data_IF_791638746360
#
_entry.id   IF_791638746360
#
_cell.length_a   1.000
_cell.length_b   1.000
_cell.length_c   1.000
_cell.angle_alpha   90.00
_cell.angle_beta   90.00
_cell.angle_gamma   90.00
#
_symmetry.space_group_name_H-M   'P 1'
#
loop_
_entity.id
_entity.type
_entity.pdbx_description
1 polymer ?
#
# COMPACT_ATOMS: atom_id res chain seq x y z
N UNK A 1 6.54 -14.62 -16.03
CA UNK A 1 7.46 -13.84 -15.70
C UNK A 1 7.81 -14.67 -14.86
N UNK A 2 9.56 -14.14 -15.10
CA UNK A 2 10.74 -14.20 -14.30
C UNK A 2 10.87 -13.29 -13.87
N UNK A 3 11.76 -13.42 -12.17
CA UNK A 3 11.99 -12.07 -11.35
C UNK A 3 13.11 -11.89 -12.13
N UNK A 4 13.08 -10.14 -11.87
CA UNK A 4 14.37 -9.18 -12.43
C UNK A 4 15.22 -9.34 -12.22
N UNK A 5 16.39 -9.47 -12.39
CA UNK A 5 17.82 -10.11 -12.52
C UNK A 5 18.58 -8.80 -12.58
N UNK A 6 18.19 -7.82 -13.59
CA UNK A 6 18.58 -6.94 -14.20
C UNK A 6 17.93 -5.84 -14.39
N UNK A 7 18.11 -4.20 -14.01
CA UNK A 7 17.35 -3.39 -14.26
C UNK A 7 18.06 -1.88 -14.74
N UNK A 8 17.89 -1.35 -15.43
CA UNK A 8 18.71 -0.31 -16.46
C UNK A 8 18.80 0.38 -15.75
N UNK A 9 17.79 1.39 -14.23
CA UNK A 9 17.59 2.46 -13.30
C UNK A 9 17.32 1.76 -12.17
N UNK A 10 16.58 0.49 -11.61
CA UNK A 10 16.96 0.16 -10.20
C UNK A 10 17.51 -0.59 -9.98
N UNK A 11 18.47 -0.70 -8.75
CA UNK A 11 18.80 -1.68 -8.11
C UNK A 11 18.30 -2.98 -7.73
N UNK A 12 19.32 -3.75 -8.30
CA UNK A 12 18.38 -5.58 -7.69
C UNK A 12 19.15 -5.69 -7.07
N UNK A 13 19.04 -5.99 -5.59
CA UNK A 13 19.92 -6.97 -4.78
C UNK A 13 18.76 -7.90 -4.02
N UNK A 14 18.75 -9.06 -3.98
CA UNK A 14 18.20 -10.18 -3.16
C UNK A 14 18.83 -10.76 -2.13
N UNK A 15 18.23 -10.64 -1.05
CA UNK A 15 18.70 -11.66 -0.06
C UNK A 15 18.42 -13.32 0.15
N UNK A 16 19.08 -13.80 0.65
CA UNK A 16 18.65 -15.35 0.81
C UNK A 16 17.21 -15.96 0.24
N UNK A 17 17.34 -16.91 -0.77
CA UNK A 17 16.15 -17.30 -0.72
C UNK A 17 15.39 -18.05 0.59
N UNK A 18 14.07 -17.53 0.79
CA UNK A 18 13.56 -18.90 1.78
C UNK A 18 11.98 -19.60 0.76
N UNK A 19 11.51 -20.49 1.87
CA UNK A 19 10.32 -21.42 1.51
C UNK A 19 8.82 -20.73 1.87
N UNK A 20 7.42 -20.89 1.31
CA UNK A 20 6.46 -20.36 1.46
C UNK A 20 5.79 -21.87 1.44
N UNK A 21 4.74 -21.98 1.24
CA UNK A 21 3.30 -22.39 0.51
C UNK A 21 2.58 -22.30 -0.41
N UNK A 22 2.14 -22.69 -1.58
CA UNK A 22 0.58 -22.42 -2.22
C UNK A 22 -0.08 -23.57 -2.52
N UNK A 23 -0.99 -23.29 -1.72
CA UNK A 23 -2.24 -24.73 -1.66
C UNK A 23 -1.46 -25.84 -1.07
N UNK A 24 -0.26 -25.92 -0.49
CA UNK A 24 0.13 -27.01 0.29
C UNK A 24 1.30 -26.81 -0.86
N UNK A 25 1.61 -26.09 -1.78
CA UNK A 25 3.31 -26.52 -2.67
C UNK A 25 4.00 -25.73 -2.03
N UNK A 26 5.34 -26.26 -1.93
CA UNK A 26 6.51 -25.16 -1.93
C UNK A 26 6.72 -24.49 -2.72
N UNK A 27 6.99 -23.24 -2.58
CA UNK A 27 7.41 -21.94 -3.41
C UNK A 27 8.35 -21.59 -2.55
N UNK A 28 9.56 -21.21 -3.57
CA UNK A 28 10.60 -20.05 -3.53
C UNK A 28 10.58 -18.35 -3.16
N UNK A 29 10.49 -17.82 -2.38
CA UNK A 29 10.66 -16.03 -1.88
C UNK A 29 11.61 -15.55 -2.08
N UNK A 30 11.90 -14.44 -2.20
CA UNK A 30 12.67 -13.24 -1.49
C UNK A 30 12.49 -12.35 -0.40
N UNK A 31 13.66 -11.76 0.29
CA UNK A 31 13.11 -11.20 0.96
C UNK A 31 12.52 -9.71 0.41
N UNK A 32 11.52 -9.03 1.01
CA UNK A 32 10.85 -7.89 0.37
C UNK A 32 10.02 -7.85 -0.12
N UNK A 33 9.61 -9.72 -1.14
CA UNK A 33 8.42 -9.82 -1.89
C UNK A 33 7.43 -10.10 -1.50
N UNK A 34 6.37 -9.27 -2.17
CA UNK A 34 4.77 -9.39 -2.10
C UNK A 34 4.38 -10.91 -2.57
N UNK A 35 3.62 -11.66 -1.50
CA UNK A 35 2.73 -12.56 -2.35
C UNK A 35 2.35 -12.45 -3.46
N UNK A 36 1.60 -11.41 -3.68
CA UNK A 36 1.80 -11.76 -5.53
C UNK A 36 2.90 -11.57 -6.23
N UNK A 37 3.93 -10.94 -5.75
CA UNK A 37 5.01 -10.92 -6.29
C UNK A 37 5.46 -12.32 -6.57
N UNK A 38 5.36 -13.12 -5.57
CA UNK A 38 6.23 -14.60 -5.27
C UNK A 38 5.78 -15.44 -5.81
N UNK A 39 4.05 -15.33 -6.15
CA UNK A 39 3.44 -16.02 -6.70
C UNK A 39 3.62 -16.22 -8.42
N UNK A 40 3.59 -14.91 -8.82
CA UNK A 40 4.03 -14.57 -10.31
C UNK A 40 5.25 -15.21 -10.88
N UNK A 41 6.28 -14.74 -10.04
CA UNK A 41 7.70 -16.01 -10.31
C UNK A 41 7.75 -17.01 -10.31
N UNK A 42 6.80 -17.50 -9.57
CA UNK A 42 6.56 -19.25 -8.97
C UNK A 42 5.61 -19.62 -10.79
N UNK A 43 5.42 -18.40 -11.52
CA UNK A 43 4.50 -18.91 -12.30
C UNK A 43 2.90 -19.15 -12.13
N UNK A 44 2.66 -18.54 -11.11
CA UNK A 44 1.18 -18.60 -10.68
C UNK A 44 0.17 -17.44 -11.15
N UNK A 45 -0.93 -17.47 -11.43
CA UNK A 45 -1.49 -16.26 -12.10
C UNK A 45 -3.19 -16.28 -11.58
N UNK A 46 -3.39 -17.19 -11.17
CA UNK A 46 -4.70 -17.17 -10.62
C UNK A 46 -4.63 -17.81 -9.23
N UNK A 47 -5.05 -16.62 -8.56
CA UNK A 47 -5.09 -16.64 -6.90
C UNK A 47 -6.42 -16.87 -6.84
N UNK A 48 -7.22 -17.36 -7.34
CA UNK A 48 -8.69 -17.59 -6.43
C UNK A 48 -10.37 -17.61 -7.42
N UNK A 49 -10.99 -17.81 -6.91
CA UNK A 49 -12.32 -17.91 -7.99
C UNK A 49 -13.14 -17.38 -7.35
N UNK A 50 -13.97 -16.42 -8.03
CA UNK A 50 -15.33 -15.54 -7.88
C UNK A 50 -16.26 -15.88 -7.35
N UNK A 51 -16.57 -15.61 -6.24
CA UNK A 51 -17.79 -16.85 -5.54
C UNK A 51 -18.98 -16.92 -5.77
N UNK A 52 -19.17 -15.73 -7.20
CA UNK A 52 -20.80 -15.55 -7.54
C UNK A 52 -20.86 -16.33 -9.00
N UNK A 53 -19.85 -16.80 -9.96
CA UNK A 53 -19.52 -16.83 -11.18
C UNK A 53 -18.39 -18.24 -11.68
N UNK A 54 -17.37 -18.62 -10.71
CA UNK A 54 -16.29 -19.12 -10.72
C UNK A 54 -15.36 -18.32 -11.69
N UNK A 55 -15.11 -17.55 -11.98
CA UNK A 55 -14.02 -16.71 -12.43
C UNK A 55 -12.92 -16.97 -12.40
N UNK A 56 -12.10 -16.71 -12.85
CA UNK A 56 -10.59 -17.24 -12.17
C UNK A 56 -10.44 -15.68 -11.97
N UNK A 57 -9.82 -15.43 -10.56
CA UNK A 57 -8.88 -14.17 -10.16
C UNK A 57 -7.56 -14.09 -10.10
N UNK A 58 -7.14 -12.88 -9.93
CA UNK A 58 -5.53 -12.68 -9.89
C UNK A 58 -5.09 -11.75 -9.34
N UNK A 59 -3.77 -10.92 -10.10
CA UNK A 59 -3.32 -9.87 -9.99
C UNK A 59 -3.65 -9.11 -10.93
N UNK A 60 -4.74 -7.50 -10.76
CA UNK A 60 -5.32 -6.79 -11.49
C UNK A 60 -4.67 -5.21 -10.98
N UNK A 61 -4.81 -4.65 -10.19
CA UNK A 61 -4.26 -2.75 -9.69
C UNK A 61 -2.99 -3.16 -9.30
N UNK A 62 -2.43 -4.29 -8.83
CA UNK A 62 -1.33 -4.14 -8.00
C UNK A 62 -0.83 -2.74 -6.92
N UNK A 63 -2.41 -2.36 -6.51
CA UNK A 63 -1.46 -1.19 -5.77
C UNK A 63 -2.19 -1.15 -4.60
N UNK A 64 -3.29 -2.33 -4.13
CA UNK A 64 -3.65 -2.79 -3.04
C UNK A 64 -5.72 -2.53 -2.72
N UNK A 65 -6.30 -1.90 -4.54
CA UNK A 65 -7.50 -0.95 -4.01
C UNK A 65 -8.32 -1.68 -4.80
N UNK A 66 -8.50 -2.97 -5.74
CA UNK A 66 -9.25 -3.51 -6.02
C UNK A 66 -9.66 -4.59 -5.52
N UNK A 67 -9.24 -5.24 -4.86
CA UNK A 67 -8.73 -6.73 -3.67
C UNK A 67 -9.26 -8.09 -4.44
N UNK A 68 -9.11 -8.10 -5.89
CA UNK A 68 -9.16 -8.98 -7.17
C UNK A 68 -7.99 -10.10 -6.47
N UNK A 69 -6.87 -9.62 -6.23
CA UNK A 69 -5.55 -10.39 -5.22
C UNK A 69 -5.70 -10.95 -4.40
N UNK A 70 -6.90 -10.99 -3.65
CA UNK A 70 -6.78 -11.91 -2.31
C UNK A 70 -6.41 -13.17 -2.25
N UNK A 71 -6.04 -13.41 -0.98
CA UNK A 71 -5.57 -14.98 -1.14
C UNK A 71 -5.55 -15.17 0.77
N UNK A 72 -5.92 -16.15 0.94
CA UNK A 72 -5.79 -17.02 2.49
C UNK A 72 -4.48 -17.17 3.06
N UNK A 73 -3.55 -16.20 3.52
CA UNK A 73 -1.97 -16.37 4.28
C UNK A 73 -2.70 -16.43 5.75
N UNK A 74 -2.11 -17.69 6.19
CA UNK A 74 -2.50 -18.73 7.49
C UNK A 74 -3.38 -18.28 8.24
N UNK A 75 -4.28 -18.38 7.13
CA UNK A 75 -5.94 -18.39 8.01
C UNK A 75 -6.84 -17.22 7.81
N UNK A 76 -5.81 -15.94 7.16
CA UNK A 76 -6.74 -14.92 7.51
C UNK A 76 -6.65 -14.43 6.12
N UNK A 77 -7.75 -13.85 5.57
CA UNK A 77 -8.01 -13.08 3.68
C UNK A 77 -7.07 -12.32 4.06
N UNK A 78 -5.88 -11.79 2.84
CA UNK A 78 -5.36 -10.78 2.49
C UNK A 78 -5.37 -10.14 1.31
N UNK A 79 -4.63 -8.93 1.35
CA UNK A 79 -4.30 -8.59 -0.79
C UNK A 79 -2.64 -9.09 -0.88
N UNK A 80 -2.73 -9.87 -1.55
CA UNK A 80 -1.44 -10.45 -2.14
C UNK A 80 -0.39 -9.61 -2.45
N UNK A 81 -1.04 -8.53 -3.06
CA UNK A 81 -0.29 -7.19 -3.72
C UNK A 81 0.49 -6.50 -2.43
N UNK A 82 -0.45 -6.38 -1.47
CA UNK A 82 0.24 -5.14 -0.61
C UNK A 82 1.39 -6.29 0.90
N UNK A 83 0.97 -7.85 0.96
CA UNK A 83 1.72 -8.26 2.43
C UNK A 83 2.47 -9.11 1.59
N UNK A 84 3.86 -8.67 2.27
CA UNK A 84 4.25 -9.22 2.29
C UNK A 84 5.09 -10.61 2.51
N UNK A 85 5.57 -11.97 1.94
CA UNK A 85 6.01 -13.06 2.42
C UNK A 85 6.66 -13.12 3.30
N UNK A 86 6.75 -13.84 4.09
CA UNK A 86 7.22 -14.41 5.32
C UNK A 86 7.80 -15.82 5.18
N UNK A 87 8.78 -16.41 5.81
CA UNK A 87 9.20 -17.81 5.64
C UNK A 87 8.36 -18.78 6.31
N UNK A 88 8.10 -19.81 6.06
CA UNK A 88 7.08 -20.74 6.21
C UNK A 88 5.66 -20.11 6.32
N UNK A 89 5.46 -19.03 5.40
CA UNK A 89 3.73 -18.80 5.61
C UNK A 89 3.02 -19.62 4.25
N UNK A 90 1.86 -20.16 5.18
CA UNK A 90 0.81 -21.14 4.05
C UNK A 90 -0.06 -19.78 3.62
N UNK A 91 0.12 -19.74 2.20
CA UNK A 91 -1.06 -19.26 1.31
C UNK A 91 -1.49 -20.15 0.54
N UNK A 92 -2.88 -19.97 0.53
CA UNK A 92 -4.01 -20.46 -0.29
C UNK A 92 -5.08 -20.09 -0.97
N UNK A 93 -5.39 -20.54 -2.33
CA UNK A 93 -6.65 -19.49 -3.08
C UNK A 93 -7.54 -19.33 -2.53
N UNK A 94 -8.31 -18.74 -3.02
CA UNK A 94 -9.33 -17.68 -2.40
C UNK A 94 -10.39 -18.05 -2.76
N UNK A 95 -11.36 -19.18 -3.01
CA UNK A 95 -12.49 -19.93 -3.79
C UNK A 95 -13.32 -19.86 -2.71
N UNK A 96 -14.43 -19.39 -3.18
CA UNK A 96 -15.64 -18.36 -2.93
C UNK A 96 -15.51 -17.67 -1.48
N UNK A 97 -16.16 -17.81 -0.78
CA UNK A 97 -16.66 -16.47 0.21
C UNK A 97 -15.17 -17.00 2.03
N UNK A 98 -14.54 -16.16 2.52
CA UNK A 98 -13.41 -16.72 3.63
C UNK A 98 -14.55 -16.91 4.85
N UNK A 99 -14.10 -18.42 5.77
CA UNK A 99 -14.79 -18.51 6.73
C UNK A 99 -13.93 -17.45 7.81
N UNK A 100 -14.71 -17.17 8.54
CA UNK A 100 -14.25 -15.96 10.05
C UNK A 100 -13.43 -17.04 10.91
N UNK A 101 -12.19 -16.45 11.42
CA UNK A 101 -11.89 -17.20 12.33
C UNK A 101 -12.65 -17.61 13.52
N UNK A 102 -12.67 -18.95 14.61
CA UNK A 102 -13.17 -18.80 15.36
C UNK A 102 -12.94 -18.22 16.37
N UNK A 103 -13.14 -17.70 17.53
CA UNK A 103 -13.01 -16.72 18.38
C UNK A 103 -13.44 -16.93 19.50
N UNK A 104 -12.61 -17.58 20.62
CA UNK A 104 -12.83 -18.35 21.94
C UNK A 104 -13.36 -17.45 22.83
N UNK A 105 -13.06 -15.61 22.73
CA UNK A 105 -13.43 -15.04 23.38
C UNK A 105 -14.31 -13.58 23.25
N UNK A 106 -14.98 -12.77 23.53
CA UNK A 106 -15.34 -11.58 23.24
C UNK A 106 -14.16 -10.61 23.37
N UNK A 107 -13.65 -9.86 22.19
CA UNK A 107 -12.45 -9.07 22.53
C UNK A 107 -12.86 -7.61 23.36
N UNK A 108 -12.53 -7.75 24.49
CA UNK A 108 -12.45 -6.24 25.67
C UNK A 108 -12.37 -4.91 24.95
N UNK A 109 -13.72 -4.46 24.85
CA UNK A 109 -13.59 -3.09 24.33
C UNK A 109 -12.44 -2.26 25.49
N UNK A 110 -11.78 -1.47 24.71
CA UNK A 110 -10.89 -0.61 24.98
C UNK A 110 -10.82 1.22 25.03
N UNK A 111 -10.88 1.78 25.92
CA UNK A 111 -10.89 3.54 25.44
C UNK A 111 -9.99 3.49 24.50
N UNK A 112 -10.88 4.55 23.62
CA UNK A 112 -9.63 4.81 22.20
C UNK A 112 -8.89 6.12 23.10
N UNK A 113 -7.64 6.00 22.15
CA UNK A 113 -6.57 7.16 21.93
C UNK A 113 -6.88 8.09 21.15
N UNK A 114 -7.57 9.06 21.58
CA UNK A 114 -7.42 10.61 21.18
C UNK A 114 -6.40 11.41 20.82
N UNK A 115 -6.38 12.14 20.20
CA UNK A 115 -5.13 13.10 20.09
C UNK A 115 -5.17 13.94 19.18
N UNK A 116 -5.09 14.93 19.91
CA UNK A 116 -5.04 16.16 18.99
C UNK A 116 -3.93 16.70 17.96
N UNK A 117 -4.23 17.23 16.70
CA UNK A 117 -3.00 18.11 15.95
C UNK A 117 -3.59 19.14 15.26
N UNK A 118 -2.14 20.09 15.17
CA UNK A 118 -2.71 21.08 14.27
C UNK A 118 -3.36 20.82 12.88
N UNK A 119 -2.87 20.38 12.64
CA UNK A 119 -2.71 20.05 10.88
C UNK A 119 -2.68 18.28 10.52
N UNK A 120 -3.92 18.12 10.11
CA UNK A 120 -3.77 16.35 9.77
C UNK A 120 -3.51 16.47 8.67
N UNK A 121 -2.80 15.35 7.50
CA UNK A 121 -2.45 15.20 5.89
C UNK A 121 -2.89 13.79 5.96
N UNK A 122 -4.26 13.88 5.03
CA UNK A 122 -4.21 12.19 4.61
C UNK A 122 -3.57 11.43 2.99
N UNK A 123 -2.68 11.51 3.17
CA UNK A 123 -1.56 10.84 2.04
C UNK A 123 -0.02 11.71 2.25
N UNK A 124 0.14 10.54 1.55
CA UNK A 124 2.19 10.53 1.94
C UNK A 124 2.69 10.91 0.31
N UNK A 125 1.66 11.23 -0.26
CA UNK A 125 2.27 11.48 -2.20
C UNK A 125 2.80 12.73 -2.12
N UNK A 126 3.33 13.38 -3.71
CA UNK A 126 3.73 14.61 -3.58
C UNK A 126 2.82 15.76 -3.29
N UNK A 127 1.66 16.35 -3.37
CA UNK A 127 0.82 17.08 -2.80
C UNK A 127 1.04 17.11 -1.11
N UNK A 128 0.84 16.34 -0.64
CA UNK A 128 0.87 15.89 1.02
C UNK A 128 2.24 16.24 1.54
N UNK A 129 3.25 15.97 0.80
CA UNK A 129 4.46 16.21 1.18
C UNK A 129 5.06 17.83 1.04
N UNK A 130 5.29 17.91 -0.10
CA UNK A 130 5.03 19.28 -0.40
C UNK A 130 4.27 20.80 0.02
N UNK A 131 2.94 20.28 0.56
CA UNK A 131 1.89 20.34 1.90
C UNK A 131 3.01 20.97 3.36
N UNK A 132 3.15 19.26 3.55
CA UNK A 132 3.73 19.51 4.82
C UNK A 132 5.02 20.22 4.70
N UNK A 133 5.95 20.28 3.65
CA UNK A 133 7.17 20.75 3.52
C UNK A 133 6.91 22.30 3.80
N UNK A 134 6.29 22.96 3.28
CA UNK A 134 5.30 24.54 3.43
C UNK A 134 5.35 24.53 5.12
N UNK A 135 4.29 23.83 5.81
CA UNK A 135 4.01 24.00 6.87
C UNK A 135 5.29 23.83 8.12
N UNK A 136 6.10 23.26 7.54
CA UNK A 136 7.62 22.82 8.25
C UNK A 136 7.98 24.03 8.40
N UNK A 137 8.28 24.36 6.96
CA UNK A 137 9.11 25.77 7.00
C UNK A 137 8.56 27.07 7.93
N UNK A 138 7.46 26.50 8.61
CA UNK A 138 6.73 27.97 9.22
C UNK A 138 6.66 27.12 10.58
N UNK A 139 7.44 26.08 11.39
CA UNK A 139 7.55 25.35 12.21
C UNK A 139 5.93 24.88 12.81
N UNK A 140 4.93 24.58 12.07
CA UNK A 140 3.34 24.31 12.22
C UNK A 140 3.59 23.04 12.18
N UNK A 141 3.09 22.42 13.73
CA UNK A 141 2.90 21.25 13.46
C UNK A 141 2.11 19.83 12.81
N UNK A 142 2.73 19.16 12.16
CA UNK A 142 1.88 18.18 11.23
C UNK A 142 2.02 16.81 11.33
N UNK A 143 0.64 16.34 11.14
CA UNK A 143 0.77 14.65 11.22
C UNK A 143 0.59 14.06 9.72
N UNK A 144 1.19 13.65 8.68
CA UNK A 144 0.91 13.23 7.32
C UNK A 144 0.70 11.67 8.09
N UNK A 145 -0.76 11.07 7.47
CA UNK A 145 -0.96 9.41 7.57
C UNK A 145 -0.79 9.03 6.33
N UNK A 146 -0.36 8.12 6.03
CA UNK A 146 -0.29 7.17 4.57
C UNK A 146 -0.40 5.51 4.99
N UNK A 147 -0.79 5.00 4.04
CA UNK A 147 -1.50 3.53 4.17
C UNK A 147 -0.32 2.78 3.42
N UNK A 148 0.70 3.32 3.19
CA UNK A 148 1.89 2.43 2.38
C UNK A 148 2.65 2.26 3.49
N UNK A 149 4.18 1.52 2.89
CA UNK A 149 5.14 1.37 3.78
C UNK A 149 6.25 2.31 3.75
N UNK A 150 5.91 3.06 2.45
CA UNK A 150 7.02 4.26 2.49
C UNK A 150 5.99 5.60 1.66
N UNK A 151 6.81 7.17 2.31
CA UNK A 151 6.31 8.03 1.18
C UNK A 151 6.54 8.27 -0.27
N UNK A 152 5.89 8.80 -0.64
CA UNK A 152 6.08 9.30 -2.61
C UNK A 152 4.66 9.26 -2.84
N UNK A 153 4.17 8.40 -2.41
CA UNK A 153 2.49 7.89 -3.24
C UNK A 153 3.07 7.39 -4.54
N UNK A 154 2.12 8.05 -5.84
CA UNK A 154 2.16 7.16 -6.50
C UNK A 154 4.05 7.37 -7.73
N UNK A 155 4.85 8.34 -7.14
CA UNK A 155 6.33 8.69 -7.67
C UNK A 155 7.31 7.44 -7.47
N UNK A 156 6.62 6.83 -6.73
CA UNK A 156 7.92 5.35 -6.41
C UNK A 156 7.35 4.29 -7.23
N UNK A 157 6.52 4.39 -8.40
CA UNK A 157 6.23 4.12 -9.29
C UNK A 157 6.83 4.18 -10.80
N UNK A 158 7.35 5.48 -10.53
CA UNK A 158 7.96 6.37 -12.11
C UNK A 158 9.43 6.02 -12.09
N UNK A 159 9.60 5.34 -12.82
CA UNK A 159 11.26 4.77 -13.39
C UNK A 159 11.50 5.74 -14.26
N UNK A 160 10.42 6.82 -15.24
CA UNK A 160 10.09 7.46 -15.52
C UNK A 160 11.20 9.05 -15.42
N UNK A 161 11.84 9.98 -16.35
CA UNK A 161 12.19 11.38 -16.11
C UNK A 161 10.73 12.11 -16.05
N UNK A 162 10.78 13.22 -15.58
CA UNK A 162 9.59 14.04 -15.52
C UNK A 162 9.72 15.46 -16.50
N UNK A 163 8.93 15.95 -17.46
CA UNK A 163 9.48 16.66 -18.60
C UNK A 163 8.30 17.78 -17.55
N UNK A 164 9.13 19.11 -18.09
CA UNK A 164 8.70 20.32 -17.64
C UNK A 164 10.07 21.07 -17.19
N UNK A 165 10.01 22.00 -16.09
CA UNK A 165 10.65 23.48 -15.48
C UNK A 165 11.93 22.50 -14.88
N UNK A 166 12.80 22.43 -14.71
CA UNK A 166 13.34 21.95 -13.63
C UNK A 166 12.82 22.48 -12.04
N UNK A 167 12.67 23.50 -11.90
CA UNK A 167 12.64 24.57 -10.93
C UNK A 167 11.57 24.14 -10.59
N UNK A 168 10.40 23.67 -11.10
CA UNK A 168 9.14 23.86 -11.03
C UNK A 168 8.55 22.18 -10.43
N UNK A 169 9.01 21.39 -11.63
CA UNK A 169 8.60 19.87 -11.13
C UNK A 169 9.83 18.77 -11.69
N UNK A 170 10.76 19.30 -11.42
CA UNK A 170 12.24 18.73 -11.19
C UNK A 170 12.45 18.16 -12.44
N UNK A 171 12.37 18.71 -13.67
CA UNK A 171 12.54 17.71 -14.95
C UNK A 171 13.87 17.40 -15.19
N UNK A 172 13.60 16.01 -16.23
CA UNK A 172 14.87 15.15 -15.94
C UNK A 172 15.36 14.78 -14.79
N UNK A 173 14.78 14.65 -13.58
CA UNK A 173 14.46 13.80 -12.87
C UNK A 173 13.81 12.74 -12.37
N UNK A 174 14.15 11.22 -12.05
CA UNK A 174 13.16 10.56 -12.37
C UNK A 174 12.12 10.44 -11.03
N UNK A 175 10.95 10.26 -11.48
CA UNK A 175 9.71 9.95 -9.97
C UNK A 175 10.00 9.53 -8.94
N UNK A 176 10.58 7.84 -8.96
CA UNK A 176 11.41 7.84 -7.22
C UNK A 176 12.33 8.44 -6.95
N UNK A 177 13.06 9.14 -7.54
CA UNK A 177 14.12 10.14 -6.84
C UNK A 177 13.89 11.39 -6.43
N UNK A 178 12.36 11.69 -7.01
CA UNK A 178 11.60 13.33 -6.29
C UNK A 178 11.24 12.58 -5.31
N UNK A 179 10.56 11.07 -5.32
CA UNK A 179 9.97 10.93 -3.86
C UNK A 179 10.92 10.88 -2.85
N UNK A 180 12.19 10.23 -3.06
CA UNK A 180 13.42 9.89 -1.71
C UNK A 180 13.67 11.54 -1.51
N UNK A 181 13.96 12.71 -2.57
CA UNK A 181 13.55 14.24 -1.66
C UNK A 181 13.11 14.42 -1.14
N UNK A 182 11.42 14.22 -1.52
CA UNK A 182 10.39 15.02 -0.98
C UNK A 182 10.68 14.29 0.69
N UNK A 183 10.63 12.60 0.86
CA UNK A 183 10.66 11.88 1.84
C UNK A 183 11.55 12.67 2.79
N UNK A 184 12.85 12.96 2.69
CA UNK A 184 14.19 13.71 3.26
C UNK A 184 13.48 15.03 3.70
N UNK A 185 13.01 15.79 3.06
CA UNK A 185 12.83 17.45 3.12
C UNK A 185 11.80 17.22 4.58
N UNK A 186 10.54 16.49 4.54
CA UNK A 186 9.74 16.03 5.29
C UNK A 186 10.63 15.69 6.64
N UNK A 187 11.10 15.01 6.53
CA UNK A 187 12.03 13.88 7.27
C UNK A 187 13.00 15.34 8.25
N UNK A 188 13.52 16.21 7.03
CA UNK A 188 14.33 17.33 8.14
C UNK A 188 13.50 18.27 9.02
N UNK A 189 12.30 18.05 9.23
CA UNK A 189 11.83 19.05 10.47
C UNK A 189 11.07 18.51 11.38
N UNK A 190 11.39 18.61 12.90
CA UNK A 190 10.67 18.12 13.61
C UNK A 190 9.34 18.33 14.08
N UNK A 191 8.83 19.50 13.26
CA UNK A 191 7.48 19.64 13.65
C UNK A 191 6.51 18.49 12.56
N UNK A 192 6.81 17.55 12.11
CA UNK A 192 6.50 16.66 10.71
C UNK A 192 6.75 15.27 11.78
N UNK A 193 5.23 14.90 12.15
CA UNK A 193 5.50 13.64 12.41
C UNK A 193 4.52 12.76 11.24
N UNK A 194 5.09 11.12 10.79
CA UNK A 194 4.70 10.77 9.96
C UNK A 194 4.17 8.98 10.35
N UNK A 195 2.63 8.69 10.21
CA UNK A 195 2.57 7.82 10.21
C UNK A 195 2.56 6.88 9.00
N UNK A 196 3.14 5.59 8.75
CA UNK A 196 3.14 4.60 7.71
C UNK A 196 2.22 3.21 8.20
N UNK A 197 1.98 2.86 6.78
CA UNK A 197 1.14 1.55 7.67
C UNK A 197 -0.18 2.00 8.19
N UNK A 198 -0.64 2.83 7.72
CA UNK A 198 -2.11 3.42 8.79
C UNK A 198 -2.88 4.03 7.51
N UNK A 199 -4.04 3.71 8.11
CA UNK A 199 -5.03 3.95 7.05
C UNK A 199 -6.17 4.55 8.02
N UNK A 200 -6.30 5.89 7.33
CA UNK A 200 -7.64 6.60 7.48
C UNK A 200 -8.59 6.05 7.35
N UNK A 201 -9.38 5.91 8.48
CA UNK A 201 -11.22 4.69 8.64
C UNK A 201 -12.26 5.68 8.00
N UNK A 202 -12.14 6.80 8.40
CA UNK A 202 -13.31 7.59 8.17
C UNK A 202 -12.94 9.11 8.69
N UNK A 203 -13.43 9.92 8.08
CA UNK A 203 -13.42 11.24 8.67
C UNK A 203 -15.12 11.40 9.04
N UNK A 204 -15.22 11.69 10.08
CA UNK A 204 -16.30 12.36 10.89
C UNK A 204 -16.59 13.72 10.54
N UNK A 205 -18.52 14.18 10.84
CA UNK A 205 -18.87 15.04 10.62
C UNK A 205 -18.71 16.11 11.70
N UNK A 206 -17.92 15.69 13.25
CA UNK A 206 -17.32 16.94 13.95
C UNK A 206 -15.53 16.41 13.44
N UNK A 207 -15.37 16.35 12.34
CA UNK A 207 -13.79 16.70 11.26
C UNK A 207 -13.12 15.95 12.85
N UNK A 208 -13.07 14.78 13.53
CA UNK A 208 -12.51 13.87 13.48
C UNK A 208 -11.99 13.00 12.55
N UNK A 209 -10.98 12.17 13.05
CA UNK A 209 -10.37 11.14 12.21
C UNK A 209 -10.01 9.74 12.54
N UNK A 210 -10.86 8.51 11.99
CA UNK A 210 -10.67 7.66 12.80
C UNK A 210 -8.92 7.44 12.18
N UNK A 211 -8.04 6.37 12.76
CA UNK A 211 -6.76 6.48 11.96
C UNK A 211 -6.97 4.26 12.41
N UNK A 212 -6.49 3.55 12.07
CA UNK A 212 -5.88 2.35 11.93
C UNK A 212 -4.38 2.56 11.58
N UNK A 213 -3.24 2.84 12.75
CA UNK A 213 -2.17 2.99 12.91
C UNK A 213 -1.64 1.14 12.87
N UNK A 214 -0.56 1.59 11.89
CA UNK A 214 0.17 0.43 12.26
C UNK A 214 -0.48 -0.94 11.65
N UNK A 215 -2.00 -0.95 10.68
CA UNK A 215 -2.51 -1.90 10.83
C UNK A 215 -3.64 -2.34 12.18
N UNK A 216 -3.25 -2.14 13.25
CA UNK A 216 -3.44 -2.79 14.26
C UNK A 216 -4.07 -1.99 15.47
N UNK A 217 -3.76 -0.34 15.67
CA UNK A 217 -4.00 0.40 16.91
C UNK A 217 -4.97 1.32 15.96
N UNK A 218 -6.53 1.30 16.54
CA UNK A 218 -7.31 2.41 16.27
C UNK A 218 -7.05 3.64 17.44
N UNK A 219 -7.02 4.93 16.31
CA UNK A 219 -6.77 6.08 16.97
C UNK A 219 -7.64 7.24 16.31
N UNK A 220 -8.15 7.89 17.61
CA UNK A 220 -8.51 8.85 16.88
C UNK A 220 -8.23 10.46 17.12
N UNK A 221 -8.08 11.07 15.66
CA UNK A 221 -7.55 12.19 15.58
C UNK A 221 -8.32 13.36 15.18
N UNK A 222 -8.16 14.34 16.44
CA UNK A 222 -8.94 15.69 16.24
C UNK A 222 -8.15 16.98 15.92
N UNK A 223 -8.09 16.84 14.01
CA UNK A 223 -7.34 18.12 13.75
C UNK A 223 -8.12 19.41 13.84
N UNK A 224 -7.03 20.61 14.21
CA UNK A 224 -7.69 22.16 13.99
C UNK A 224 -7.73 22.22 12.17
N UNK A 225 -6.92 21.69 11.31
CA UNK A 225 -6.81 21.68 10.00
C UNK A 225 -6.39 20.67 9.41
N UNK A 226 -8.06 19.76 8.61
CA UNK A 226 -7.97 18.26 7.77
C UNK A 226 -7.45 18.77 6.43
N UNK A 227 -6.35 18.44 5.53
CA UNK A 227 -5.56 18.03 4.24
C UNK A 227 -6.00 17.02 3.58
N UNK A 228 -6.82 16.81 2.80
CA UNK A 228 -6.67 15.34 2.12
C UNK A 228 -5.98 15.61 0.83
N UNK A 229 -5.18 14.66 0.95
CA UNK A 229 -4.26 14.28 -0.14
C UNK A 229 -4.34 13.34 -0.76
N UNK A 230 -5.56 12.32 -0.80
CA UNK A 230 -5.53 10.70 -1.04
C UNK A 230 -5.53 10.32 -2.38
N UNK A 231 -4.51 11.16 -3.20
CA UNK A 231 -4.86 10.66 -4.59
C UNK A 231 -5.95 10.72 -5.64
N UNK A 232 -5.61 10.17 -6.54
CA UNK A 232 -6.87 9.38 -7.61
C UNK A 232 -6.54 7.91 -7.37
N UNK A 233 -7.54 7.29 -8.18
CA UNK A 233 -7.40 6.08 -8.54
C UNK A 233 -7.20 5.54 -10.15
N UNK A 234 -6.88 4.76 -10.56
CA UNK A 234 -7.27 4.55 -12.15
C UNK A 234 -8.59 4.23 -12.42
N UNK A 235 -8.88 5.12 -13.14
CA UNK A 235 -10.71 4.00 -13.56
C UNK A 235 -10.11 2.81 -14.81
N UNK A 236 -10.88 1.73 -14.20
CA UNK A 236 -11.47 0.26 -14.66
C UNK A 236 -11.67 0.15 -15.97
N UNK A 237 -11.77 0.12 -17.39
CA UNK A 237 -12.62 -0.38 -18.38
C UNK A 237 -13.74 -1.19 -18.10
N UNK A 238 -14.67 -1.26 -18.44
CA UNK A 238 -16.03 -2.17 -18.39
C UNK A 238 -15.74 -2.40 -20.15
N UNK A 239 -15.34 -3.99 -19.76
CA UNK A 239 -15.55 -4.70 -21.23
C UNK A 239 -16.00 -6.28 -21.00
N UNK A 240 -15.79 -6.99 -21.69
CA UNK A 240 -16.48 -8.29 -21.75
C UNK A 240 -14.57 -9.43 -21.36
N UNK A 241 -14.40 -10.04 -20.22
CA UNK A 241 -13.73 -10.43 -19.37
C UNK A 241 -12.48 -9.36 -19.26
N UNK A 242 -12.62 -8.29 -18.77
CA UNK A 242 -11.94 -7.18 -17.89
C UNK A 242 -11.90 -7.60 -16.39
N UNK A 243 -12.13 -8.71 -15.86
CA UNK A 243 -11.68 -9.27 -14.83
C UNK A 243 -10.99 -10.39 -15.00
N UNK A 244 -10.46 -11.07 -16.02
CA UNK A 244 -9.43 -12.38 -16.36
C UNK A 244 -8.18 -11.75 -15.75
N UNK A 245 -7.61 -12.65 -15.60
CA UNK A 245 -6.13 -12.99 -14.98
C UNK A 245 -5.19 -12.48 -16.41
N UNK A 246 -4.68 -11.61 -16.33
CA UNK A 246 -3.64 -11.19 -17.59
C UNK A 246 -3.99 -9.68 -18.32
N UNK A 247 -5.64 -8.95 -17.52
CA UNK A 247 -5.86 -7.98 -17.78
C UNK A 247 -5.51 -7.20 -16.28
N UNK A 248 -4.90 -6.24 -16.85
CA UNK A 248 -3.97 -5.25 -15.72
C UNK A 248 -4.44 -3.76 -15.22
N UNK A 249 -4.23 -3.28 -14.33
CA UNK A 249 -4.14 -1.46 -14.36
C UNK A 249 -2.97 -0.93 -15.25
N UNK A 250 -2.69 -0.34 -15.34
CA UNK A 250 -1.54 0.48 -16.18
C UNK A 250 -1.08 1.18 -15.31
N UNK A 251 -1.63 1.64 -14.12
CA UNK A 251 -0.60 2.35 -13.40
C UNK A 251 0.11 2.55 -12.02
#
# INVERSE_FOLDING_TARGET
>A
MARIERHPILHVSRGEPFQFTFAGRPLTAYPGETIAAALFANGIRIFGHHPKDGSPQGLFCANGQCAQCMVIADGIPVKSCMTKVEPGMRVEPLDGLPALPEVDEIPPLREIETIAVPVLILGGGPAGLSAAIELGKRGVRVLIVDDKHRLGGKLVLQTHKFFGSYDAVYAGTRGIDIATKLEEAVRSYDSIDVWLNSTALAVFSDHKVGILKDGNRYVLVEPQVLLVATGARERSLVFRGNTLPGVYGAG
#
